data_IF_779376056870
#
_entry.id   IF_779376056870
#
_cell.length_a   1.000
_cell.length_b   1.000
_cell.length_c   1.000
_cell.angle_alpha   90.00
_cell.angle_beta   90.00
_cell.angle_gamma   90.00
#
_symmetry.space_group_name_H-M   'P 1'
#
loop_
_entity.id
_entity.type
_entity.pdbx_description
1 polymer ?
#
# COMPACT_ATOMS: atom_id res chain seq x y z
N UNK A 1 -24.29 0.35 -14.25
CA UNK A 1 -24.79 -0.07 -13.01
C UNK A 1 -22.98 0.26 -12.54
N UNK A 2 -23.07 0.39 -10.71
CA UNK A 2 -22.13 0.86 -10.71
C UNK A 2 -21.29 -0.20 -10.05
N UNK A 3 -19.65 -0.10 -10.19
CA UNK A 3 -18.74 -1.68 -10.09
C UNK A 3 -18.68 -1.39 -8.51
N UNK A 4 -18.22 -2.61 -8.04
CA UNK A 4 -18.30 -3.01 -6.76
C UNK A 4 -16.97 -3.56 -6.24
N UNK A 5 -15.83 -2.91 -6.50
CA UNK A 5 -14.54 -3.07 -6.38
C UNK A 5 -13.96 -3.39 -5.04
N UNK A 6 -12.75 -4.62 -4.99
CA UNK A 6 -12.43 -4.74 -3.58
C UNK A 6 -11.00 -4.15 -3.94
N UNK A 7 -10.26 -4.21 -3.57
CA UNK A 7 -8.73 -3.07 -3.25
C UNK A 7 -7.41 -4.55 -2.60
N UNK A 8 -6.55 -4.64 -3.72
CA UNK A 8 -5.25 -5.28 -3.55
C UNK A 8 -4.79 -4.29 -3.39
N UNK A 9 -3.55 -4.62 -2.61
CA UNK A 9 -1.75 -4.43 -3.09
C UNK A 9 -1.59 -5.43 -3.88
N UNK A 10 -0.49 -4.78 -5.10
CA UNK A 10 0.43 -5.64 -6.10
C UNK A 10 1.85 -4.93 -5.92
N UNK A 11 2.37 -5.96 -6.08
CA UNK A 11 4.15 -6.05 -6.39
C UNK A 11 4.39 -6.45 -7.84
N UNK A 12 4.91 -5.13 -8.83
CA UNK A 12 5.96 -5.75 -9.76
C UNK A 12 6.96 -6.18 -9.89
N UNK A 13 7.93 -6.75 -10.17
CA UNK A 13 8.71 -6.97 -10.13
C UNK A 13 9.65 -7.59 -11.61
N UNK A 14 10.61 -6.78 -12.25
CA UNK A 14 11.26 -7.68 -13.40
C UNK A 14 12.57 -8.38 -12.99
N UNK A 15 12.49 -8.86 -11.70
CA UNK A 15 13.73 -9.76 -11.41
C UNK A 15 13.48 -11.35 -11.68
N UNK A 16 12.19 -11.65 -11.59
CA UNK A 16 11.61 -13.33 -11.39
C UNK A 16 12.35 -13.42 -10.04
N UNK A 17 12.10 -12.89 -9.01
CA UNK A 17 12.79 -13.14 -7.16
C UNK A 17 11.34 -13.04 -6.39
N UNK A 18 11.39 -14.19 -6.05
CA UNK A 18 10.35 -14.50 -4.82
C UNK A 18 10.88 -12.88 -3.46
N UNK A 19 9.88 -12.19 -3.53
CA UNK A 19 9.20 -11.01 -2.28
C UNK A 19 9.97 -9.90 -2.53
N UNK A 20 9.74 -8.82 -3.22
CA UNK A 20 9.55 -7.78 -2.58
C UNK A 20 8.69 -6.93 -1.65
N UNK A 21 8.89 -5.96 -0.55
CA UNK A 21 8.50 -5.13 0.36
C UNK A 21 8.13 -5.53 2.08
N UNK A 22 9.13 -6.36 2.28
CA UNK A 22 9.23 -6.73 3.56
C UNK A 22 10.66 -6.16 4.79
N UNK A 23 11.58 -5.80 3.97
CA UNK A 23 12.59 -5.33 4.12
C UNK A 23 13.30 -4.07 3.46
N UNK A 24 13.75 -2.62 3.99
CA UNK A 24 14.01 -1.36 3.40
C UNK A 24 15.36 -1.62 3.32
N UNK A 25 15.85 -2.34 3.00
CA UNK A 25 17.74 -2.42 2.47
C UNK A 25 17.74 -2.89 0.89
N UNK A 26 19.22 -3.13 1.04
CA UNK A 26 19.38 -3.39 -0.91
C UNK A 26 18.58 -3.07 -2.01
N UNK A 27 18.52 -1.22 -1.77
CA UNK A 27 17.51 -0.79 -2.44
C UNK A 27 17.70 -1.05 -4.47
N UNK A 28 18.66 -1.46 -4.78
CA UNK A 28 19.29 -1.76 -5.80
C UNK A 28 19.05 -3.61 -6.18
N UNK A 29 18.18 -4.09 -4.89
CA UNK A 29 17.98 -5.32 -5.27
C UNK A 29 16.12 -5.73 -5.03
N UNK A 30 15.62 -5.10 -3.78
CA UNK A 30 14.37 -5.16 -2.90
C UNK A 30 13.31 -3.98 -3.66
N UNK A 31 14.05 -2.99 -4.88
CA UNK A 31 13.10 -2.65 -5.65
C UNK A 31 13.60 -2.67 -7.28
N UNK A 32 13.05 -1.43 -8.00
CA UNK A 32 12.88 -1.73 -9.59
C UNK A 32 14.07 -0.73 -9.69
N UNK A 33 15.05 0.08 -8.77
CA UNK A 33 16.09 0.56 -9.13
C UNK A 33 17.25 -0.14 -10.04
N UNK A 34 17.34 1.08 -11.10
CA UNK A 34 18.52 0.90 -11.75
C UNK A 34 18.72 1.76 -12.29
N UNK A 35 20.25 1.88 -12.70
CA UNK A 35 20.87 2.84 -13.49
C UNK A 35 22.29 2.81 -13.52
N UNK A 36 23.34 3.24 -15.02
CA UNK A 36 24.51 3.04 -14.97
C UNK A 36 25.47 3.22 -13.85
N UNK A 37 26.28 2.48 -13.69
CA UNK A 37 27.17 2.96 -12.32
C UNK A 37 28.25 4.01 -12.34
N UNK A 38 28.53 4.70 -13.55
CA UNK A 38 29.49 5.59 -13.94
C UNK A 38 28.85 6.32 -15.15
N UNK A 39 29.51 7.74 -14.76
CA UNK A 39 28.64 8.79 -15.98
C UNK A 39 29.35 8.47 -17.48
N UNK A 40 30.49 7.78 -17.69
CA UNK A 40 30.81 7.19 -18.76
C UNK A 40 29.60 6.50 -19.39
N UNK A 41 28.98 5.66 -18.97
CA UNK A 41 28.60 4.40 -19.33
C UNK A 41 26.97 5.29 -19.80
N UNK A 42 26.69 5.96 -18.46
CA UNK A 42 25.46 6.63 -18.97
C UNK A 42 25.55 7.42 -19.55
N UNK A 43 26.38 8.22 -20.21
CA UNK A 43 26.99 9.17 -21.92
C UNK A 43 26.33 7.73 -22.90
N UNK A 44 27.20 6.63 -22.48
CA UNK A 44 26.91 6.06 -23.83
C UNK A 44 25.61 5.43 -23.85
N UNK A 45 24.86 4.78 -22.64
CA UNK A 45 23.62 4.54 -22.91
C UNK A 45 22.88 6.13 -23.29
N UNK A 46 23.41 6.52 -23.54
CA UNK A 46 22.42 7.97 -24.67
C UNK A 46 21.57 8.89 -23.33
N UNK A 47 21.93 8.56 -22.09
CA UNK A 47 21.32 9.48 -20.79
C UNK A 47 21.05 11.20 -21.50
N UNK A 48 20.19 11.56 -20.78
CA UNK A 48 19.49 12.91 -20.99
C UNK A 48 20.67 13.89 -20.55
N UNK A 49 21.56 14.89 -21.49
CA UNK A 49 22.71 15.73 -21.17
C UNK A 49 22.05 16.68 -21.29
N UNK A 50 20.81 17.35 -21.56
CA UNK A 50 19.60 18.72 -21.44
C UNK A 50 19.71 19.17 -19.97
N UNK A 51 20.46 20.49 -19.86
CA UNK A 51 20.08 21.19 -18.25
C UNK A 51 18.42 20.95 -17.90
N UNK A 52 17.88 20.39 -16.90
CA UNK A 52 16.62 20.38 -16.42
C UNK A 52 15.78 21.88 -16.15
N UNK A 53 14.82 21.53 -16.73
CA UNK A 53 13.81 22.87 -16.82
C UNK A 53 13.06 23.10 -15.30
N UNK A 54 12.85 23.92 -15.22
CA UNK A 54 11.59 24.09 -13.74
C UNK A 54 10.07 24.21 -13.88
N UNK A 55 9.77 23.79 -15.13
CA UNK A 55 8.90 23.57 -15.63
C UNK A 55 8.00 22.37 -16.64
N UNK A 56 7.13 21.73 -16.74
CA UNK A 56 6.94 20.53 -17.49
C UNK A 56 7.21 20.97 -19.11
N UNK A 57 7.63 20.15 -19.91
CA UNK A 57 7.72 20.71 -21.08
C UNK A 57 6.84 18.84 -21.30
N UNK A 58 6.13 19.32 -23.11
CA UNK A 58 5.46 18.54 -23.61
C UNK A 58 6.47 17.19 -24.38
N UNK A 59 6.49 16.08 -24.06
CA UNK A 59 7.04 14.93 -24.47
C UNK A 59 6.92 15.28 -25.76
N UNK A 60 8.03 14.59 -26.18
CA UNK A 60 9.03 15.09 -27.63
C UNK A 60 9.79 13.33 -27.80
N UNK A 61 8.79 12.61 -28.61
CA UNK A 61 8.79 11.17 -28.93
C UNK A 61 9.84 11.30 -30.24
N UNK A 62 10.48 12.09 -30.88
CA UNK A 62 10.52 11.67 -31.98
C UNK A 62 12.32 11.07 -32.42
N UNK A 63 13.27 11.70 -31.00
CA UNK A 63 14.14 11.44 -30.92
C UNK A 63 14.63 11.04 -29.66
N UNK A 64 14.07 10.78 -28.75
CA UNK A 64 14.36 10.57 -27.85
C UNK A 64 14.10 8.19 -26.98
N UNK A 65 15.25 7.97 -26.80
CA UNK A 65 14.87 6.49 -25.92
C UNK A 65 13.73 6.60 -24.87
N UNK A 66 13.13 5.29 -24.97
CA UNK A 66 12.22 4.96 -23.65
C UNK A 66 12.71 4.95 -22.89
N UNK A 67 13.68 5.06 -22.15
CA UNK A 67 14.44 5.18 -20.71
C UNK A 67 14.55 6.94 -20.70
N UNK A 68 14.80 7.71 -21.41
CA UNK A 68 15.03 9.10 -21.20
C UNK A 68 13.31 9.77 -21.37
N UNK A 69 13.24 9.39 -22.25
CA UNK A 69 10.90 10.05 -22.53
C UNK A 69 10.43 9.56 -21.15
N UNK A 70 10.78 8.36 -20.33
CA UNK A 70 10.17 8.20 -19.53
C UNK A 70 10.77 8.69 -18.21
N UNK A 71 11.78 9.90 -17.86
CA UNK A 71 12.62 10.39 -17.32
C UNK A 71 13.35 8.65 -15.93
N UNK A 72 13.52 7.71 -16.35
CA UNK A 72 13.53 7.09 -15.27
C UNK A 72 14.70 6.99 -14.31
N UNK A 73 15.31 7.88 -14.86
CA UNK A 73 16.29 8.62 -13.76
C UNK A 73 16.17 9.24 -12.75
N UNK A 74 14.88 9.86 -12.83
CA UNK A 74 14.09 10.57 -11.63
C UNK A 74 12.91 9.95 -11.01
N UNK A 75 12.26 8.83 -12.05
CA UNK A 75 11.40 7.64 -11.37
C UNK A 75 12.16 6.80 -10.30
N UNK A 76 13.37 6.79 -10.51
CA UNK A 76 14.34 5.49 -9.28
C UNK A 76 13.95 6.20 -7.98
N UNK A 77 14.07 7.81 -7.50
CA UNK A 77 13.32 7.45 -6.13
C UNK A 77 11.59 7.75 -5.64
N UNK A 78 11.02 6.85 -6.60
CA UNK A 78 9.68 6.45 -6.50
C UNK A 78 9.70 4.99 -6.63
N UNK A 79 10.38 4.61 -7.04
CA UNK A 79 10.57 2.95 -6.47
C UNK A 79 10.78 2.43 -5.29
N UNK A 80 9.33 2.30 -4.71
CA UNK A 80 9.72 1.53 -3.26
C UNK A 80 9.41 0.21 -3.34
N UNK A 81 9.87 -0.33 -1.73
CA UNK A 81 9.46 -1.43 -1.71
C UNK A 81 7.76 -2.02 -1.94
N UNK A 82 7.92 -2.64 -3.30
CA UNK A 82 6.41 -3.15 -2.99
C UNK A 82 5.47 -3.90 -2.39
N UNK A 83 3.94 -3.32 -2.41
CA UNK A 83 3.06 -3.91 -1.61
C UNK A 83 2.83 -5.40 -1.52
N UNK A 84 1.81 -5.77 -0.56
CA UNK A 84 1.59 -7.36 -0.77
C UNK A 84 -0.17 -7.12 -0.58
N UNK A 85 -0.68 -7.97 -1.16
CA UNK A 85 -1.93 -8.65 -1.55
C UNK A 85 -2.30 -9.35 -0.08
N UNK A 86 -3.33 -9.35 0.67
CA UNK A 86 -3.66 -10.59 2.13
C UNK A 86 -5.13 -10.87 1.53
N UNK A 87 -5.70 -11.96 1.98
CA UNK A 87 -6.47 -12.28 1.72
C UNK A 87 -7.54 -13.28 2.86
N UNK A 88 -8.51 -12.84 3.48
CA UNK A 88 -9.60 -13.98 4.55
C UNK A 88 -9.63 -14.83 3.50
N UNK A 89 -8.98 -16.45 4.03
CA UNK A 89 -9.53 -17.44 3.36
C UNK A 89 -9.72 -18.27 4.49
N UNK A 90 -10.41 -19.19 4.35
CA UNK A 90 -10.93 -20.55 4.86
C UNK A 90 -10.03 -21.68 4.75
N UNK A 91 -8.54 -21.66 4.34
CA UNK A 91 -8.06 -22.59 3.52
C UNK A 91 -6.57 -21.65 3.34
N UNK A 92 -5.56 -22.62 2.93
CA UNK A 92 -4.25 -22.44 2.52
C UNK A 92 -3.97 -23.18 1.11
N UNK A 93 -5.47 -23.58 1.10
CA UNK A 93 -5.06 -24.22 -1.03
C UNK A 93 -5.81 -23.02 -1.78
N UNK A 94 -5.29 -23.32 -3.23
CA UNK A 94 -5.34 -22.40 -3.94
C UNK A 94 -7.39 -21.90 -4.20
N UNK A 95 -8.36 -22.93 -4.22
CA UNK A 95 -9.52 -22.77 -4.13
C UNK A 95 -10.56 -21.69 -2.95
N UNK A 96 -9.89 -22.37 -2.10
CA UNK A 96 -10.15 -21.07 -0.72
C UNK A 96 -9.57 -19.74 -0.85
N UNK A 97 -8.43 -19.77 -1.44
CA UNK A 97 -7.40 -18.18 -1.62
C UNK A 97 -8.49 -17.77 -2.44
N UNK A 98 -8.73 -18.16 -4.15
CA UNK A 98 -8.91 -17.82 -5.08
C UNK A 98 -10.60 -17.04 -4.45
N UNK A 99 -11.60 -18.27 -3.95
CA UNK A 99 -12.91 -17.97 -3.24
C UNK A 99 -13.01 -16.42 -2.48
N UNK A 100 -11.62 -16.17 -1.05
CA UNK A 100 -11.41 -14.56 -0.80
C UNK A 100 -11.31 -13.79 -1.91
N UNK A 101 -10.78 -14.26 -3.05
CA UNK A 101 -10.59 -12.94 -3.87
C UNK A 101 -11.82 -12.69 -4.73
N UNK A 102 -12.87 -13.65 -4.95
CA UNK A 102 -14.18 -13.65 -5.15
C UNK A 102 -15.35 -12.80 -4.29
N UNK A 103 -14.77 -13.39 -3.28
CA UNK A 103 -15.41 -12.31 -1.83
C UNK A 103 -15.45 -10.96 -1.88
N UNK A 104 -13.85 -10.73 -2.45
CA UNK A 104 -13.55 -9.35 -2.35
C UNK A 104 -12.84 -9.22 -0.77
N UNK A 105 -12.98 -10.19 -0.21
CA UNK A 105 -12.14 -10.31 1.56
C UNK A 105 -10.84 -10.50 1.61
N UNK A 106 -10.17 -9.32 1.17
CA UNK A 106 -8.86 -8.75 0.22
C UNK A 106 -8.24 -7.58 1.15
N UNK A 107 -7.37 -7.51 1.46
CA UNK A 107 -6.64 -6.14 1.58
C UNK A 107 -5.56 -5.70 1.12
N UNK A 108 -4.80 -4.39 0.81
CA UNK A 108 -3.77 -4.48 0.44
C UNK A 108 -2.84 -3.76 0.86
N UNK A 109 -1.30 -4.08 1.36
CA UNK A 109 -0.48 -3.62 2.44
C UNK A 109 0.58 -2.77 1.60
N UNK A 110 1.39 -1.74 2.37
CA UNK A 110 2.19 -0.86 1.69
C UNK A 110 3.49 -1.76 1.30
N UNK A 111 3.58 -2.80 2.13
CA UNK A 111 4.73 -3.65 2.10
C UNK A 111 4.92 -4.71 3.16
N UNK A 112 4.74 -4.09 3.95
CA UNK A 112 4.78 -4.39 5.48
C UNK A 112 3.64 -5.16 5.81
N UNK A 113 3.93 -6.90 6.30
CA UNK A 113 2.81 -7.94 7.02
C UNK A 113 1.23 -7.69 7.55
N UNK A 114 1.28 -6.41 7.59
CA UNK A 114 -0.27 -5.93 9.13
C UNK A 114 -0.93 -6.52 9.01
N UNK A 115 -2.12 -6.98 9.49
CA UNK A 115 -3.27 -8.14 9.47
C UNK A 115 -4.45 -6.65 9.79
N UNK A 116 -5.58 -6.93 9.18
CA UNK A 116 -6.65 -6.27 9.15
C UNK A 116 -7.54 -6.57 8.92
N UNK A 117 -8.35 -6.66 9.74
CA UNK A 117 -9.49 -6.63 9.65
C UNK A 117 -11.06 -5.84 9.95
N UNK A 118 -11.98 -5.65 9.01
CA UNK A 118 -13.16 -4.70 8.84
C UNK A 118 -14.69 -4.99 9.01
N UNK A 119 -15.43 -5.10 9.44
CA UNK A 119 -16.55 -5.62 9.91
C UNK A 119 -17.41 -4.75 9.64
N UNK A 120 -18.61 -5.02 9.44
CA UNK A 120 -20.27 -4.41 9.59
C UNK A 120 -20.76 -4.92 10.82
N UNK A 121 -21.11 -4.95 11.73
CA UNK A 121 -22.10 -5.01 12.91
C UNK A 121 -23.39 -5.43 12.45
N UNK A 122 -23.54 -6.68 12.24
CA UNK A 122 -25.69 -6.90 11.84
C UNK A 122 -25.81 -7.74 12.80
N UNK A 123 -27.73 -7.91 13.47
CA UNK A 123 -27.84 -8.29 14.09
C UNK A 123 -27.32 -10.08 14.23
N UNK A 124 -27.82 -10.60 12.90
CA UNK A 124 -26.99 -11.86 12.77
C UNK A 124 -25.68 -12.54 12.67
N UNK A 125 -24.71 -11.25 13.23
CA UNK A 125 -23.23 -11.49 13.08
C UNK A 125 -22.35 -10.34 12.18
N UNK A 126 -21.54 -10.68 11.87
CA UNK A 126 -20.71 -9.95 10.87
C UNK A 126 -20.65 -10.03 9.51
N UNK A 127 -20.70 -8.73 8.85
CA UNK A 127 -20.57 -9.24 7.38
C UNK A 127 -19.27 -8.56 6.76
N UNK A 128 -18.01 -8.96 6.46
CA UNK A 128 -16.65 -8.65 6.41
C UNK A 128 -16.26 -7.73 5.18
N UNK A 129 -15.06 -6.64 5.24
CA UNK A 129 -14.76 -6.14 3.56
C UNK A 129 -14.92 -6.86 2.85
N UNK A 130 -15.15 -5.85 1.53
CA UNK A 130 -15.94 -6.39 0.85
C UNK A 130 -17.60 -6.43 0.78
N UNK A 131 -18.33 -6.94 1.19
CA UNK A 131 -19.75 -6.55 1.52
C UNK A 131 -20.47 -6.03 1.26
N UNK A 132 -21.64 -6.02 0.42
CA UNK A 132 -22.65 -5.62 0.23
C UNK A 132 -24.00 -5.76 0.50
N UNK A 133 -24.46 -4.59 1.44
CA UNK A 133 -25.43 -4.62 2.21
C UNK A 133 -26.50 -4.06 2.28
N UNK A 134 -27.97 -3.88 2.07
CA UNK A 134 -28.96 -2.73 2.58
C UNK A 134 -29.16 -2.76 4.04
N UNK A 135 -28.98 -1.52 4.70
CA UNK A 135 -29.94 -1.15 5.98
C UNK A 135 -30.84 -0.20 6.39
N UNK A 136 -31.70 -0.93 7.34
CA UNK A 136 -32.94 0.47 7.77
C UNK A 136 -32.28 1.07 8.90
N UNK A 137 -31.11 0.57 9.38
CA UNK A 137 -30.52 1.46 10.52
C UNK A 137 -28.96 1.58 10.19
N UNK A 138 -28.35 2.83 11.36
CA UNK A 138 -27.14 3.43 11.15
C UNK A 138 -25.94 2.26 11.18
N UNK A 139 -25.29 2.14 10.10
CA UNK A 139 -24.16 0.89 10.37
C UNK A 139 -23.07 1.45 11.16
N UNK A 140 -22.73 -0.31 12.10
CA UNK A 140 -21.84 0.15 13.03
C UNK A 140 -20.69 -0.87 12.76
N UNK A 141 -19.86 -0.41 12.75
CA UNK A 141 -18.55 -1.22 12.24
C UNK A 141 -17.47 -1.67 13.21
N UNK A 142 -16.82 -2.56 13.66
CA UNK A 142 -15.45 -3.08 14.15
C UNK A 142 -14.42 -3.27 13.04
N UNK A 143 -13.16 -2.72 13.65
CA UNK A 143 -11.80 -2.78 12.88
C UNK A 143 -10.87 -3.39 13.56
N UNK A 144 -9.97 -4.14 13.44
CA UNK A 144 -8.68 -4.72 13.96
C UNK A 144 -7.69 -4.66 13.38
N UNK A 145 -6.60 -4.48 13.58
CA UNK A 145 -5.76 -4.13 13.22
C UNK A 145 -4.52 -4.84 14.20
N UNK A 146 -3.47 -5.57 13.27
CA UNK A 146 -2.27 -5.95 14.00
C UNK A 146 -0.84 -5.33 13.52
N UNK A 147 -0.12 -4.88 14.00
CA UNK A 147 1.19 -4.40 12.93
C UNK A 147 2.25 -5.09 12.59
N UNK A 148 2.65 -5.98 11.59
CA UNK A 148 3.96 -5.71 11.23
C UNK A 148 4.96 -6.76 12.04
N UNK A 149 5.56 -7.81 12.09
CA UNK A 149 6.48 -8.56 13.05
C UNK A 149 7.86 -7.32 12.52
N UNK A 150 8.44 -7.00 13.48
CA UNK A 150 10.00 -6.68 13.42
C UNK A 150 10.75 -7.59 12.74
N UNK A 151 11.37 -6.93 11.41
CA UNK A 151 12.23 -8.37 10.65
C UNK A 151 13.76 -8.38 11.83
N UNK A 152 13.70 -9.76 11.92
CA UNK A 152 15.40 -10.04 12.12
C UNK A 152 16.64 -9.73 10.98
N UNK A 153 17.31 -9.76 11.25
CA UNK A 153 19.02 -9.82 9.68
C UNK A 153 18.51 -11.50 8.87
N UNK A 154 18.69 -11.48 7.85
CA UNK A 154 19.57 -12.29 6.99
C UNK A 154 18.16 -13.08 6.88
N UNK A 155 18.06 -14.49 7.05
CA UNK A 155 17.34 -15.14 6.43
C UNK A 155 17.02 -16.47 7.85
N UNK A 156 15.56 -17.11 7.95
CA UNK A 156 15.67 -18.16 9.02
C UNK A 156 16.19 -19.70 9.03
N UNK A 157 16.77 -20.13 10.17
CA UNK A 157 17.46 -21.39 9.94
C UNK A 157 16.63 -22.20 8.91
N UNK A 158 15.80 -22.68 8.86
CA UNK A 158 14.97 -23.52 7.91
C UNK A 158 14.86 -23.18 6.46
N UNK A 159 15.30 -21.86 6.42
CA UNK A 159 15.39 -21.17 5.26
C UNK A 159 16.81 -21.68 4.46
N UNK A 160 17.87 -21.07 5.43
CA UNK A 160 19.42 -21.66 5.30
C UNK A 160 20.00 -22.88 5.36
N UNK A 161 19.03 -23.87 5.90
CA UNK A 161 19.23 -25.33 5.90
C UNK A 161 18.58 -25.90 4.74
N UNK A 162 17.57 -25.30 4.13
CA UNK A 162 16.86 -26.13 3.02
C UNK A 162 16.98 -25.33 1.63
N UNK A 163 18.14 -24.36 1.86
CA UNK A 163 18.18 -23.93 0.03
C UNK A 163 19.72 -23.69 0.06
N UNK A 164 20.22 -23.32 1.43
CA UNK A 164 21.60 -23.14 1.35
C UNK A 164 21.98 -21.57 1.01
N UNK A 165 23.24 -21.24 1.52
CA UNK A 165 23.32 -19.42 1.44
C UNK A 165 23.28 -19.07 -0.04
N UNK A 166 24.18 -19.86 -0.52
CA UNK A 166 24.63 -19.45 -2.16
C UNK A 166 23.23 -19.26 -3.29
N UNK A 167 22.12 -20.07 -2.96
CA UNK A 167 20.45 -19.67 -3.53
C UNK A 167 20.26 -18.64 -2.36
N UNK A 168 19.96 -18.81 -1.10
CA UNK A 168 19.80 -17.58 -0.87
C UNK A 168 19.82 -15.91 -1.17
N UNK A 169 21.27 -15.87 -1.29
CA UNK A 169 22.06 -14.52 -2.11
C UNK A 169 21.27 -14.59 -3.13
N UNK A 170 21.24 -15.58 -4.29
CA UNK A 170 20.71 -15.21 -5.26
C UNK A 170 18.80 -14.97 -5.43
N UNK A 171 18.35 -15.59 -4.47
CA UNK A 171 16.87 -15.11 -4.35
C UNK A 171 16.49 -13.87 -3.85
N UNK A 172 16.96 -13.23 -2.71
CA UNK A 172 16.73 -12.75 -1.64
C UNK A 172 18.04 -11.52 -1.20
N UNK A 173 18.75 -11.63 -1.50
CA UNK A 173 20.30 -10.78 -0.95
C UNK A 173 20.87 -11.41 0.01
N UNK A 174 20.45 -12.44 0.65
CA UNK A 174 20.79 -12.69 1.70
C UNK A 174 19.63 -12.69 2.96
N UNK A 175 18.29 -11.93 2.30
CA UNK A 175 17.40 -11.40 3.27
C UNK A 175 15.90 -11.85 3.22
N UNK A 176 15.29 -12.87 3.66
CA UNK A 176 14.55 -13.55 3.67
C UNK A 176 13.33 -12.71 4.80
N UNK A 177 12.11 -12.79 4.46
CA UNK A 177 11.02 -12.56 5.86
C UNK A 177 11.42 -13.55 7.08
N UNK A 178 12.16 -12.58 8.26
CA UNK A 178 12.80 -13.27 9.18
C UNK A 178 11.83 -12.65 10.24
N UNK A 179 10.31 -13.08 10.38
CA UNK A 179 10.03 -12.18 11.60
C UNK A 179 10.81 -12.67 12.96
N UNK A 180 11.15 -11.58 14.02
CA UNK A 180 11.31 -11.64 15.42
C UNK A 180 9.39 -12.41 16.18
N UNK A 181 10.02 -11.72 17.32
CA UNK A 181 8.67 -12.22 18.37
C UNK A 181 7.88 -10.68 18.49
N UNK A 182 8.52 -9.74 18.13
CA UNK A 182 7.93 -8.29 18.72
C UNK A 182 7.39 -8.03 17.36
N UNK A 183 6.32 -7.21 17.43
CA UNK A 183 5.39 -6.13 16.60
C UNK A 183 5.27 -4.35 16.42
N UNK A 184 5.17 -4.47 14.98
CA UNK A 184 5.41 -2.63 15.54
C UNK A 184 3.90 -2.55 16.21
N UNK A 185 3.92 -1.29 16.68
CA UNK A 185 2.98 -0.49 16.76
C UNK A 185 1.44 -0.20 15.63
N UNK A 186 0.42 -0.15 16.03
CA UNK A 186 -0.68 0.43 15.31
C UNK A 186 -0.51 1.80 15.64
N UNK A 187 -0.36 3.18 14.77
CA UNK A 187 -0.12 4.08 15.21
C UNK A 187 -1.91 4.76 15.62
N UNK A 188 -2.78 4.58 14.38
CA UNK A 188 -3.97 4.80 14.19
C UNK A 188 -4.46 3.77 13.07
N UNK A 189 -6.03 4.26 13.33
CA UNK A 189 -6.92 3.54 12.38
C UNK A 189 -7.63 5.12 11.74
N UNK A 190 -7.36 4.79 10.27
CA UNK A 190 -8.42 6.30 9.51
C UNK A 190 -9.75 5.23 8.73
N UNK A 191 -10.64 5.93 8.59
CA UNK A 191 -12.09 5.66 8.52
C UNK A 191 -11.80 6.52 6.81
N UNK A 192 -12.08 6.37 5.90
CA UNK A 192 -12.96 6.69 5.00
C UNK A 192 -14.28 6.31 4.49
N UNK A 193 -14.98 7.50 4.16
CA UNK A 193 -16.47 7.52 3.56
C UNK A 193 -16.91 7.94 2.46
N UNK A 194 -17.23 8.00 1.68
CA UNK A 194 -17.29 7.76 -0.21
C UNK A 194 -18.79 7.78 0.13
N UNK A 195 -19.48 8.99 -0.92
CA UNK A 195 -20.68 9.07 -1.34
C UNK A 195 -20.90 9.01 -3.14
N UNK A 196 -21.35 7.51 -3.57
CA UNK A 196 -21.27 7.50 -4.96
C UNK A 196 -22.04 8.59 -5.46
N UNK A 197 -21.69 9.19 -6.71
CA UNK A 197 -22.67 10.23 -7.17
C UNK A 197 -23.92 9.43 -7.86
N UNK A 198 -24.83 10.31 -7.83
CA UNK A 198 -26.27 10.31 -8.03
C UNK A 198 -26.38 10.60 -9.64
N UNK A 199 -26.25 11.58 -9.65
CA UNK A 199 -26.38 12.85 -11.07
C UNK A 199 -24.43 12.31 -11.80
N UNK A 200 -24.39 12.52 -13.16
CA UNK A 200 -23.11 13.01 -13.69
C UNK A 200 -22.71 14.45 -13.72
N UNK A 201 -23.62 15.53 -13.10
CA UNK A 201 -23.23 16.87 -12.77
C UNK A 201 -23.19 16.92 -11.13
N UNK A 202 -23.34 16.06 -10.56
CA UNK A 202 -23.20 16.32 -8.92
C UNK A 202 -21.49 16.72 -8.35
N UNK A 203 -21.70 17.43 -7.99
CA UNK A 203 -19.75 18.11 -7.61
C UNK A 203 -19.32 16.94 -6.57
N UNK A 204 -18.34 16.00 -6.76
CA UNK A 204 -17.69 15.13 -6.17
C UNK A 204 -17.04 15.68 -4.84
N UNK A 205 -16.31 16.67 -4.83
CA UNK A 205 -15.32 16.80 -3.57
C UNK A 205 -16.58 17.20 -2.24
N UNK A 206 -17.24 17.31 -2.30
CA UNK A 206 -18.10 17.13 -0.85
C UNK A 206 -18.80 15.63 -0.61
N UNK A 207 -18.35 14.55 -1.27
CA UNK A 207 -18.72 12.75 -1.43
C UNK A 207 -17.57 12.04 -1.24
N UNK A 208 -16.25 12.60 -0.84
CA UNK A 208 -15.06 12.04 -0.96
C UNK A 208 -14.63 12.88 0.75
N UNK A 209 -15.12 11.79 1.89
CA UNK A 209 -14.64 12.13 3.38
C UNK A 209 -13.59 11.59 3.14
N UNK A 210 -11.94 11.91 3.59
CA UNK A 210 -10.69 11.30 3.48
C UNK A 210 -9.89 12.35 4.21
N UNK A 211 -9.27 11.76 5.40
CA UNK A 211 -10.20 10.93 6.31
C UNK A 211 -11.54 11.03 7.08
N UNK A 212 -12.52 10.46 7.24
CA UNK A 212 -13.46 10.88 8.08
C UNK A 212 -13.36 10.98 9.36
N UNK A 213 -13.04 9.80 9.57
CA UNK A 213 -12.86 9.49 11.04
C UNK A 213 -11.53 9.14 11.02
N UNK A 214 -10.65 9.34 12.81
CA UNK A 214 -9.08 9.15 13.16
C UNK A 214 -9.57 8.71 14.49
N UNK A 215 -8.52 7.63 14.50
CA UNK A 215 -8.60 7.03 15.92
C UNK A 215 -7.12 6.25 16.50
N UNK A 216 -7.02 7.13 17.71
CA UNK A 216 -5.52 6.70 17.96
C UNK A 216 -5.17 5.09 18.47
N UNK A 217 -4.33 4.55 18.64
CA UNK A 217 -4.22 3.30 18.58
C UNK A 217 -3.56 3.49 20.12
N UNK A 218 -3.30 2.45 21.16
CA UNK A 218 -2.79 2.59 22.18
C UNK A 218 -1.17 2.14 21.62
N UNK A 219 -0.09 1.72 22.93
CA UNK A 219 1.03 0.93 23.03
C UNK A 219 0.82 -0.39 23.28
N UNK A 220 -0.56 -1.27 22.28
CA UNK A 220 -0.37 -2.80 22.67
C UNK A 220 0.19 -3.30 21.68
N UNK A 221 1.11 -4.42 21.19
CA UNK A 221 1.74 -4.90 20.44
C UNK A 221 1.17 -6.22 20.16
N UNK A 222 -0.57 -6.46 20.76
CA UNK A 222 -1.69 -7.11 20.68
C UNK A 222 -2.69 -6.69 19.46
N UNK A 223 -2.22 -5.21 19.32
CA UNK A 223 -3.09 -5.03 17.91
C UNK A 223 -3.88 -3.50 18.23
N UNK A 224 -4.59 -2.92 17.60
CA UNK A 224 -5.62 -2.08 18.11
C UNK A 224 -7.01 -2.36 17.66
N UNK A 225 -8.20 -2.16 18.46
CA UNK A 225 -9.44 -2.46 17.95
C UNK A 225 -10.55 -1.17 18.15
N UNK A 226 -11.43 -0.54 17.52
CA UNK A 226 -12.30 0.31 17.40
C UNK A 226 -13.53 -0.22 16.71
N UNK A 227 -14.39 0.57 17.59
CA UNK A 227 -15.97 0.71 16.94
C UNK A 227 -16.77 1.42 16.75
N UNK A 228 -17.53 1.68 15.64
CA UNK A 228 -18.04 3.60 15.09
C UNK A 228 -19.20 2.90 14.84
N UNK A 229 -19.88 4.23 14.24
CA UNK A 229 -21.07 4.11 14.00
C UNK A 229 -21.41 5.44 12.76
N UNK A 230 -21.62 5.07 11.86
CA UNK A 230 -21.88 6.65 10.65
C UNK A 230 -23.72 7.07 11.59
N UNK A 231 -23.66 8.05 12.11
CA UNK A 231 -25.04 8.59 12.70
C UNK A 231 -25.65 9.11 11.91
N UNK A 232 -25.49 9.83 10.10
CA UNK A 232 -25.70 10.53 9.33
C UNK A 232 -26.57 9.87 8.49
N UNK A 233 -26.29 7.92 8.54
CA UNK A 233 -26.49 7.28 7.15
C UNK A 233 -27.62 7.05 7.18
N UNK A 234 -28.56 7.35 8.22
CA UNK A 234 -30.20 7.29 7.47
C UNK A 234 -30.88 8.79 7.19
N UNK A 235 -30.03 9.42 7.60
CA UNK A 235 -30.67 11.26 7.48
C UNK A 235 -29.95 11.32 5.98
N UNK A 236 -28.80 10.77 5.05
CA UNK A 236 -28.33 11.68 4.29
C UNK A 236 -29.06 10.35 3.01
N UNK A 237 -30.23 9.52 3.22
CA UNK A 237 -31.40 9.05 2.31
C UNK A 237 -29.91 8.31 1.14
N UNK A 238 -28.90 7.93 1.42
CA UNK A 238 -28.11 7.48 0.49
C UNK A 238 -26.92 5.99 0.77
N UNK A 239 -26.64 5.64 -0.77
CA UNK A 239 -25.86 4.72 -0.38
C UNK A 239 -24.40 5.24 0.24
N UNK A 240 -23.72 4.73 1.13
CA UNK A 240 -22.25 4.93 1.77
C UNK A 240 -21.46 3.91 1.22
N UNK A 241 -19.71 3.99 1.13
CA UNK A 241 -19.10 3.14 0.59
C UNK A 241 -17.69 3.73 1.82
N UNK A 242 -17.46 2.76 2.39
CA UNK A 242 -16.61 2.67 3.73
C UNK A 242 -15.25 1.83 3.68
N UNK A 243 -14.22 2.28 3.58
CA UNK A 243 -12.93 1.41 3.91
C UNK A 243 -12.05 2.05 4.82
N UNK A 244 -11.32 1.29 5.38
CA UNK A 244 -10.54 1.71 6.50
C UNK A 244 -8.73 1.47 6.12
N UNK A 245 -8.07 2.87 6.70
CA UNK A 245 -6.52 2.40 6.84
C UNK A 245 -5.63 1.67 7.71
N UNK A 246 -5.33 1.04 8.16
CA UNK A 246 -4.15 1.03 9.25
C UNK A 246 -3.07 1.87 9.25
N UNK A 247 -2.25 2.35 9.95
CA UNK A 247 -1.23 3.14 9.90
C UNK A 247 -0.74 2.44 11.27
N UNK A 248 0.66 2.11 10.70
CA UNK A 248 1.71 1.84 11.44
C UNK A 248 2.55 2.69 11.98
N UNK A 249 3.13 2.80 13.30
CA UNK A 249 4.37 3.44 13.54
C UNK A 249 5.63 3.31 13.30
N UNK A 250 6.33 4.57 12.58
CA UNK A 250 6.96 5.40 11.49
C UNK A 250 8.45 3.87 11.56
N UNK A 251 8.27 3.61 10.14
CA UNK A 251 10.06 2.97 10.34
C UNK A 251 10.71 3.35 8.84
N UNK A 252 11.79 3.61 8.96
CA UNK A 252 12.99 3.94 8.20
C UNK A 252 12.26 3.05 6.23
N UNK A 253 11.86 3.99 5.45
CA UNK A 253 11.71 2.90 4.23
C UNK A 253 12.52 3.71 3.07
N UNK A 254 12.28 2.78 1.99
CA UNK A 254 13.42 2.94 1.05
C UNK A 254 12.42 4.09 -0.15
N UNK A 255 13.25 5.46 -0.50
CA UNK A 255 12.71 6.09 -1.16
C UNK A 255 11.38 6.81 -0.66
N UNK A 256 11.40 6.85 0.59
CA UNK A 256 10.30 7.36 1.31
C UNK A 256 10.06 8.75 1.02
N UNK A 257 10.93 9.80 1.38
CA UNK A 257 11.50 11.12 0.93
C UNK A 257 11.65 11.41 -0.63
N UNK A 258 10.65 11.20 -1.26
CA UNK A 258 10.81 10.48 -2.82
C UNK A 258 12.02 11.83 -3.26
N UNK A 259 11.62 12.98 -3.05
CA UNK A 259 12.21 14.65 -3.88
C UNK A 259 13.25 14.73 -3.01
N UNK A 260 13.32 14.15 -1.67
CA UNK A 260 14.86 14.77 -0.70
C UNK A 260 14.71 16.16 -0.66
N UNK A 261 13.88 17.28 -0.62
CA UNK A 261 13.77 18.06 -0.93
C UNK A 261 14.63 19.01 0.21
N UNK A 262 15.51 20.18 0.10
CA UNK A 262 15.71 20.90 0.47
C UNK A 262 14.82 22.29 0.88
N UNK A 263 14.42 22.97 1.95
CA UNK A 263 13.46 24.18 2.64
C UNK A 263 13.83 25.11 2.76
N UNK A 264 13.57 25.93 2.38
CA UNK A 264 13.75 27.10 2.94
C UNK A 264 12.89 27.65 4.78
N UNK A 265 12.73 28.62 5.23
CA UNK A 265 12.37 28.99 6.43
C UNK A 265 11.10 29.14 6.43
N UNK A 266 10.14 28.92 5.24
CA UNK A 266 9.31 29.12 4.57
C UNK A 266 8.06 28.07 4.53
N UNK A 267 9.51 26.77 4.52
CA UNK A 267 9.03 25.32 4.35
C UNK A 267 8.91 25.38 2.64
N UNK A 268 9.33 26.07 1.98
CA UNK A 268 9.29 26.15 0.77
C UNK A 268 10.13 25.02 -0.33
N UNK A 269 9.98 23.96 -0.91
CA UNK A 269 10.97 22.78 -1.10
C UNK A 269 12.00 24.35 -2.54
N UNK A 270 13.12 24.39 -1.92
CA UNK A 270 14.13 25.02 -2.94
C UNK A 270 15.04 24.42 -3.53
N UNK A 271 15.51 23.10 -3.40
CA UNK A 271 16.01 22.28 -4.25
C UNK A 271 15.83 20.95 -4.01
N UNK A 272 15.73 19.69 -4.80
CA UNK A 272 15.67 18.50 -4.86
C UNK A 272 17.02 17.88 -4.80
N UNK A 273 17.06 16.40 -4.76
CA UNK A 273 18.17 15.62 -4.38
C UNK A 273 17.59 14.25 -4.62
N UNK A 274 16.84 13.83 -5.18
CA UNK A 274 16.16 12.30 -5.52
C UNK A 274 17.24 11.12 -5.59
N UNK A 275 17.00 10.20 -4.83
CA UNK A 275 17.46 9.13 -4.90
C UNK A 275 17.36 8.33 -6.45
N UNK A 276 18.48 8.64 -7.15
CA UNK A 276 19.13 8.12 -8.78
C UNK A 276 19.32 7.09 -8.82
N UNK A 277 19.08 6.43 -9.69
CA UNK A 277 19.65 4.55 -9.81
C UNK A 277 20.73 4.50 -10.49
N UNK A 278 21.22 5.77 -10.81
CA UNK A 278 22.48 5.64 -11.52
C UNK A 278 23.66 5.75 -10.30
N UNK A 279 24.95 6.60 -10.85
CA UNK A 279 26.34 6.92 -10.32
C UNK A 279 26.30 8.03 -9.43
N UNK A 280 25.05 8.97 -10.00
CA UNK A 280 24.74 9.94 -8.70
C UNK A 280 24.32 9.55 -7.23
N UNK A 281 23.84 8.42 -7.03
CA UNK A 281 23.88 8.09 -6.24
C UNK A 281 24.24 6.41 -5.48
N UNK A 282 25.51 6.49 -4.34
CA UNK A 282 26.12 5.43 -4.20
C UNK A 282 24.80 4.04 -4.21
N UNK A 283 25.18 3.02 -4.78
CA UNK A 283 24.91 1.88 -4.99
C UNK A 283 24.18 1.21 -4.05
N UNK A 284 25.22 1.74 -2.21
CA UNK A 284 24.72 1.07 -1.51
C UNK A 284 24.19 1.90 -0.44
N UNK A 285 23.27 3.14 -1.27
CA UNK A 285 22.85 4.26 -0.32
C UNK A 285 21.23 3.28 -0.66
N UNK A 286 20.66 3.38 0.25
CA UNK A 286 19.21 2.43 0.35
C UNK A 286 18.03 3.77 0.26
N UNK A 287 18.77 5.07 0.68
CA UNK A 287 18.02 6.36 0.28
C UNK A 287 16.78 6.13 1.46
N UNK A 288 16.98 5.79 2.46
CA UNK A 288 16.44 5.93 4.00
C UNK A 288 15.50 7.17 4.37
N UNK A 289 13.94 6.80 4.58
CA UNK A 289 13.49 8.11 5.10
C UNK A 289 12.49 7.36 6.12
N UNK A 290 12.28 8.56 7.47
CA UNK A 290 11.08 7.46 8.12
C UNK A 290 9.39 7.74 7.31
N UNK A 291 8.92 6.91 7.57
CA UNK A 291 7.40 7.06 6.60
C UNK A 291 6.59 5.57 7.19
N UNK A 292 5.31 5.60 7.82
CA UNK A 292 4.55 4.82 7.97
C UNK A 292 4.07 4.23 6.75
N UNK A 293 4.21 2.67 6.98
CA UNK A 293 3.80 1.59 6.56
C UNK A 293 2.17 1.41 6.53
N UNK A 294 1.14 1.11 5.97
CA UNK A 294 -0.25 1.00 6.11
C UNK A 294 -0.38 -0.45 5.29
N UNK A 295 -2.05 -0.47 5.90
CA UNK A 295 -2.96 -1.64 5.14
C UNK A 295 -4.30 -0.73 4.44
N UNK A 296 -4.77 -0.92 3.90
CA UNK A 296 -6.11 -0.88 3.65
C UNK A 296 -6.93 -1.55 3.46
N UNK A 297 -8.00 -1.89 3.73
CA UNK A 297 -9.21 -2.77 3.30
C UNK A 297 -9.99 -2.67 2.23
N UNK A 298 -10.70 -3.73 1.79
CA UNK A 298 -11.33 -3.46 0.72
C UNK A 298 -12.80 -3.08 1.28
N UNK A 299 -13.38 -2.36 0.23
CA UNK A 299 -14.81 -1.33 0.81
C UNK A 299 -15.74 -2.18 1.43
N UNK A 300 -16.69 -1.69 2.65
CA UNK A 300 -17.93 -2.06 2.19
C UNK A 300 -19.16 -1.27 1.84
N UNK A 301 -20.17 -1.59 1.06
CA UNK A 301 -21.03 -0.86 0.17
C UNK A 301 -22.09 -0.75 1.06
N UNK A 302 -22.96 -0.18 1.73
CA UNK A 302 -23.96 0.21 2.82
C UNK A 302 -24.79 1.27 1.91
N UNK A 303 -26.43 0.36 0.79
CA UNK A 303 -27.54 0.81 0.58
C UNK A 303 -28.50 1.01 1.82
N UNK A 304 -29.48 2.03 1.42
CA UNK A 304 -30.66 1.83 2.44
C UNK A 304 -31.38 1.38 1.94
N UNK A 305 -32.57 0.30 2.93
CA UNK A 305 -33.55 -0.39 2.98
C UNK A 305 -33.64 -1.63 3.36
N UNK A 306 -34.67 -2.35 3.70
CA UNK A 306 -34.91 -3.57 4.21
C UNK A 306 -33.81 -4.53 3.76
N UNK A 307 -32.71 -5.01 4.21
CA UNK A 307 -31.40 -6.32 4.25
C UNK A 307 -32.58 -7.65 2.75
N UNK A 308 -32.04 -7.45 1.79
CA UNK A 308 -32.95 -8.93 0.72
C UNK A 308 -32.35 -10.34 1.27
N UNK A 309 -32.96 -10.72 1.95
CA UNK A 309 -33.03 -11.98 2.57
C UNK A 309 -33.22 -13.11 1.26
N UNK A 310 -32.67 -12.68 0.12
CA UNK A 310 -32.82 -13.36 -1.04
C UNK A 310 -31.39 -14.19 -2.00
N UNK A 311 -30.31 -13.70 -1.39
CA UNK A 311 -29.17 -14.21 -2.40
C UNK A 311 -28.47 -15.06 -1.27
N UNK A 312 -29.13 -16.63 -1.07
CA UNK A 312 -28.59 -17.40 -0.92
C UNK A 312 -29.40 -18.46 -1.71
N UNK A 313 -29.08 -18.39 -2.81
CA UNK A 313 -29.56 -19.31 -3.94
C UNK A 313 -28.23 -19.89 -4.81
N UNK A 314 -27.97 -21.29 -4.71
CA UNK A 314 -26.26 -21.58 -4.96
C UNK A 314 -25.60 -21.32 -6.18
#
# INVERSE_FOLDING_TARGET
QNFRFGLIGSSDNHRGQAGTGYKQRQRKFFTEAFGPPSARMARRAGGDGREPLPYSVPADTDNVNLVNLRNMERQNSFWLTGGLAAVHANGRDREAIWAGFKRKEVYGTSGDRILLWFDLLTAEGRAPMGSELRLAENPRFRVAAVGAFRQLPGCPEHARSGLGAQRLQQLCGGECYHPGDERLLIDRIEVVRIRPQVTADEAVGGLIEDPWRVFECGDDPAGCEITFEDEDFLAAGRESVYYVRAIQEPTQMINAANLRCEYDENGSCIAVNPCYGDYRTPADEDCLAPARQRAWSSPIYVGQGKRDTSEERP
#
